data_IF_683374222067
#
_entry.id   IF_683374222067
#
_cell.length_a   1.000
_cell.length_b   1.000
_cell.length_c   1.000
_cell.angle_alpha   90.00
_cell.angle_beta   90.00
_cell.angle_gamma   90.00
#
_symmetry.space_group_name_H-M   'P 1'
#
loop_
_entity.id
_entity.type
_entity.pdbx_description
1 polymer ?
#
# COMPACT_ATOMS: atom_id res chain seq x y z
N UNK A 1 20.41 21.06 -51.34
CA UNK A 1 19.16 22.75 -50.95
C UNK A 1 17.65 21.91 -50.80
N UNK A 2 17.76 20.57 -50.15
CA UNK A 2 16.62 19.97 -49.45
C UNK A 2 16.19 19.96 -47.44
N UNK A 3 16.85 21.15 -47.61
CA UNK A 3 16.08 21.37 -45.94
C UNK A 3 14.83 22.44 -45.88
N UNK A 4 14.16 22.88 -46.77
CA UNK A 4 12.86 23.27 -46.41
C UNK A 4 11.97 22.65 -46.28
N UNK A 5 11.51 22.99 -44.82
CA UNK A 5 10.26 22.10 -44.24
C UNK A 5 9.24 21.93 -45.49
N UNK A 6 8.15 21.12 -45.46
CA UNK A 6 6.85 20.96 -46.41
C UNK A 6 5.68 21.38 -45.38
N UNK A 7 5.22 22.44 -45.08
CA UNK A 7 4.31 22.72 -44.25
C UNK A 7 2.70 22.53 -45.03
N UNK A 8 1.61 21.84 -44.39
CA UNK A 8 0.76 21.80 -44.68
C UNK A 8 -0.40 22.78 -44.22
N UNK A 9 -1.15 23.44 -45.13
CA UNK A 9 -2.32 24.68 -44.96
C UNK A 9 -3.30 23.95 -44.53
N UNK A 10 -3.68 22.56 -44.52
CA UNK A 10 -5.09 21.71 -44.21
C UNK A 10 -4.75 21.37 -43.04
N UNK A 11 -3.93 20.92 -42.37
CA UNK A 11 -3.34 20.65 -40.87
C UNK A 11 -4.23 21.29 -40.04
N UNK A 12 -4.65 20.80 -38.67
CA UNK A 12 -5.42 21.54 -37.66
C UNK A 12 -4.59 22.53 -37.21
N UNK A 13 -2.53 22.17 -37.12
CA UNK A 13 -1.82 22.54 -36.51
C UNK A 13 -1.35 23.68 -37.58
N UNK A 14 -1.29 25.15 -36.75
CA UNK A 14 -1.34 26.09 -37.22
C UNK A 14 0.27 26.66 -37.73
N UNK A 15 0.69 26.50 -39.19
CA UNK A 15 1.74 26.47 -40.04
C UNK A 15 2.79 27.05 -39.06
N UNK A 16 2.75 27.88 -38.41
CA UNK A 16 4.15 28.57 -37.35
C UNK A 16 4.66 27.71 -36.22
N UNK A 17 3.67 26.53 -35.88
CA UNK A 17 3.91 25.36 -35.14
C UNK A 17 4.79 24.46 -35.74
N UNK A 18 4.14 23.95 -37.08
CA UNK A 18 4.31 23.16 -37.77
C UNK A 18 6.00 23.72 -38.17
N UNK A 19 6.44 24.66 -38.92
CA UNK A 19 7.75 25.04 -38.95
C UNK A 19 8.19 25.04 -37.86
N UNK A 20 7.99 25.66 -36.38
CA UNK A 20 9.02 25.22 -35.16
C UNK A 20 9.60 24.00 -34.82
N UNK A 21 8.18 22.99 -35.49
CA UNK A 21 8.86 21.50 -35.28
C UNK A 21 9.47 20.84 -36.24
N UNK A 22 9.78 21.53 -37.41
CA UNK A 22 10.95 21.32 -38.19
C UNK A 22 12.21 21.78 -37.83
N UNK A 23 11.82 22.77 -37.49
CA UNK A 23 13.52 23.62 -36.77
C UNK A 23 13.60 22.62 -35.90
N UNK A 24 12.97 22.30 -34.91
CA UNK A 24 13.36 21.23 -33.31
C UNK A 24 13.70 19.87 -34.32
N UNK A 25 13.22 19.41 -34.99
CA UNK A 25 13.85 18.18 -35.57
C UNK A 25 14.89 17.88 -35.61
N UNK A 26 15.19 19.28 -36.79
CA UNK A 26 17.05 19.77 -37.22
C UNK A 26 18.03 19.99 -36.61
N UNK A 27 17.49 20.50 -35.35
CA UNK A 27 18.42 21.19 -34.37
C UNK A 27 18.49 19.57 -33.61
N UNK A 28 17.54 18.49 -33.09
CA UNK A 28 18.16 17.75 -32.37
C UNK A 28 18.91 16.66 -33.35
N UNK A 29 18.12 16.32 -34.51
CA UNK A 29 18.91 15.50 -35.59
C UNK A 29 20.78 15.83 -35.70
N UNK A 30 21.19 17.25 -35.18
CA UNK A 30 22.02 18.09 -35.77
C UNK A 30 22.03 18.66 -37.45
N UNK A 31 21.60 18.51 -38.68
CA UNK A 31 20.81 18.51 -39.32
C UNK A 31 21.67 20.42 -39.17
N UNK A 32 20.70 20.76 -38.81
CA UNK A 32 21.53 22.13 -37.96
C UNK A 32 22.06 22.28 -36.91
N UNK A 33 23.57 22.58 -36.94
CA UNK A 33 24.71 22.63 -36.16
C UNK A 33 24.41 23.72 -35.29
N UNK A 34 24.98 23.68 -33.65
CA UNK A 34 25.15 24.64 -32.86
C UNK A 34 25.81 25.99 -33.92
N UNK A 35 25.42 26.63 -33.34
CA UNK A 35 25.77 28.23 -33.90
C UNK A 35 25.78 28.55 -35.48
N UNK A 36 24.66 27.37 -35.90
CA UNK A 36 24.29 27.94 -37.25
C UNK A 36 23.54 29.05 -37.17
N UNK A 37 24.02 29.59 -38.16
CA UNK A 37 22.42 30.69 -38.82
C UNK A 37 21.61 30.30 -39.93
N UNK A 38 20.45 30.74 -39.39
CA UNK A 38 18.63 30.40 -39.60
C UNK A 38 19.06 31.49 -40.46
N UNK A 39 18.02 31.24 -41.84
CA UNK A 39 17.62 32.33 -42.86
C UNK A 39 17.05 33.51 -42.32
N UNK A 40 17.06 34.45 -42.75
CA UNK A 40 16.08 35.95 -42.24
C UNK A 40 14.82 35.56 -42.28
N UNK A 41 13.89 35.71 -41.20
CA UNK A 41 12.63 35.83 -41.47
C UNK A 41 11.75 35.92 -42.74
N UNK A 42 12.37 37.28 -43.44
CA UNK A 42 12.09 37.97 -44.82
C UNK A 42 12.49 36.29 -45.70
N UNK A 43 13.71 36.46 -45.97
CA UNK A 43 13.91 35.05 -46.60
C UNK A 43 13.34 33.64 -46.89
N UNK A 44 13.11 33.44 -45.43
CA UNK A 44 12.24 32.20 -45.10
C UNK A 44 11.02 32.23 -45.42
N UNK A 45 10.10 33.58 -45.29
CA UNK A 45 8.65 33.66 -45.52
C UNK A 45 8.95 33.89 -47.09
N UNK A 46 9.62 34.36 -47.94
CA UNK A 46 9.65 33.97 -49.30
C UNK A 46 10.19 32.55 -49.98
N UNK A 47 10.75 31.84 -49.34
CA UNK A 47 11.47 30.14 -50.09
C UNK A 47 9.62 29.66 -49.33
N UNK A 48 8.91 29.97 -48.58
CA UNK A 48 8.39 29.16 -48.06
C UNK A 48 6.67 29.57 -48.40
N UNK A 49 6.90 30.32 -49.05
CA UNK A 49 5.38 30.85 -50.02
C UNK A 49 4.34 31.46 -48.50
N UNK A 50 4.76 31.84 -47.60
CA UNK A 50 3.92 32.20 -46.04
C UNK A 50 4.39 33.58 -45.89
N UNK A 51 3.28 34.01 -44.91
CA UNK A 51 3.26 35.25 -44.31
C UNK A 51 4.49 35.54 -43.16
N UNK A 52 5.42 36.74 -43.10
CA UNK A 52 6.86 36.66 -42.31
C UNK A 52 6.60 36.80 -40.95
N UNK A 53 4.82 37.23 -40.44
CA UNK A 53 4.47 36.82 -39.22
C UNK A 53 4.50 35.46 -38.96
N UNK A 54 4.45 34.87 -39.54
CA UNK A 54 4.35 32.76 -39.45
C UNK A 54 5.76 32.73 -39.14
N UNK A 55 7.03 33.46 -39.83
CA UNK A 55 8.50 32.69 -39.40
C UNK A 55 8.58 33.25 -38.18
N UNK A 56 8.22 34.78 -37.96
CA UNK A 56 8.58 35.47 -37.01
C UNK A 56 7.71 34.74 -35.37
N UNK A 57 6.75 34.30 -35.28
CA UNK A 57 6.16 33.57 -34.36
C UNK A 57 6.96 32.35 -34.28
N UNK A 58 7.47 31.42 -35.72
CA UNK A 58 7.92 30.27 -35.26
C UNK A 58 9.22 30.50 -34.80
N UNK A 59 10.41 31.40 -35.01
CA UNK A 59 11.38 31.73 -34.32
C UNK A 59 11.46 32.39 -32.76
N UNK A 60 10.34 33.10 -32.79
CA UNK A 60 10.03 33.58 -31.36
C UNK A 60 9.76 32.19 -30.39
N UNK A 61 8.91 30.89 -30.86
CA UNK A 61 8.59 30.39 -29.69
C UNK A 61 9.98 28.90 -30.04
N UNK A 62 10.52 29.22 -31.19
CA UNK A 62 11.98 28.53 -30.93
C UNK A 62 12.99 29.18 -29.95
N UNK A 63 13.57 30.30 -29.74
CA UNK A 63 13.72 31.13 -28.57
C UNK A 63 13.61 30.82 -27.64
N UNK A 64 12.41 30.97 -27.07
CA UNK A 64 11.52 30.95 -25.85
C UNK A 64 11.67 29.60 -25.57
N UNK A 65 12.01 28.50 -26.27
CA UNK A 65 12.59 27.35 -25.79
C UNK A 65 13.99 26.80 -25.73
N UNK A 66 14.64 28.44 -26.03
CA UNK A 66 15.96 28.08 -25.99
C UNK A 66 16.76 27.13 -27.08
N UNK A 67 16.26 26.76 -28.12
CA UNK A 67 16.80 26.60 -29.62
C UNK A 67 17.29 27.11 -30.47
N UNK A 68 17.17 28.92 -30.36
CA UNK A 68 17.70 29.48 -31.24
C UNK A 68 18.44 31.11 -30.15
N UNK A 69 19.25 32.16 -30.69
CA UNK A 69 19.05 33.19 -29.77
C UNK A 69 19.31 34.31 -31.28
N UNK A 70 18.86 35.08 -30.88
CA UNK A 70 18.76 36.14 -31.70
C UNK A 70 19.97 37.54 -31.47
N UNK A 71 20.80 37.85 -32.56
CA UNK A 71 21.24 38.85 -32.23
C UNK A 71 21.00 40.18 -33.16
N UNK A 72 20.99 40.93 -32.51
CA UNK A 72 20.58 42.39 -32.72
C UNK A 72 21.66 42.82 -34.24
N UNK A 73 20.76 42.81 -35.66
CA UNK A 73 21.93 43.17 -36.66
C UNK A 73 22.94 42.20 -37.06
N UNK A 74 22.54 40.66 -36.49
CA UNK A 74 23.32 40.00 -36.97
C UNK A 74 22.50 38.96 -37.39
N UNK A 75 20.98 38.38 -37.30
CA UNK A 75 20.34 37.39 -37.43
C UNK A 75 20.41 36.49 -35.98
N UNK A 76 19.45 35.28 -36.60
CA UNK A 76 19.26 34.01 -35.21
C UNK A 76 20.00 32.81 -36.12
N UNK A 77 20.27 32.55 -34.88
CA UNK A 77 21.54 31.17 -34.28
C UNK A 77 20.77 30.07 -34.01
N UNK A 78 21.28 29.07 -34.06
CA UNK A 78 20.86 27.73 -33.23
C UNK A 78 21.64 28.01 -32.21
N UNK A 79 21.28 27.90 -31.00
CA UNK A 79 21.84 28.10 -29.57
C UNK A 79 22.77 27.09 -28.94
N UNK A 80 23.85 27.12 -28.48
CA UNK A 80 24.36 26.45 -27.99
C UNK A 80 23.42 25.66 -26.99
N UNK A 81 23.20 24.75 -27.42
CA UNK A 81 22.31 23.57 -26.16
C UNK A 81 23.88 24.01 -24.93
N UNK A 82 23.47 24.77 -24.02
CA UNK A 82 24.01 24.22 -22.59
C UNK A 82 23.10 22.64 -22.08
N UNK A 83 23.80 21.76 -22.16
CA UNK A 83 22.90 20.59 -22.52
C UNK A 83 23.65 20.52 -20.83
N UNK A 84 23.07 21.69 -19.54
CA UNK A 84 22.50 20.46 -18.43
C UNK A 84 21.17 19.35 -19.39
N UNK A 85 22.05 18.53 -19.31
CA UNK A 85 20.97 17.26 -19.04
C UNK A 85 20.06 17.07 -17.92
N UNK A 86 18.72 17.36 -18.11
CA UNK A 86 18.09 17.08 -17.04
C UNK A 86 17.44 15.80 -17.24
N UNK A 87 17.80 15.28 -15.93
CA UNK A 87 17.32 13.75 -15.91
C UNK A 87 16.22 14.05 -15.95
N UNK A 88 15.57 13.12 -16.88
CA UNK A 88 13.87 13.14 -17.35
C UNK A 88 13.67 11.63 -15.57
N UNK A 89 13.24 12.22 -14.75
CA UNK A 89 13.04 12.07 -13.84
C UNK A 89 11.33 10.85 -13.79
N UNK A 90 10.62 11.18 -14.55
CA UNK A 90 9.80 10.45 -15.33
C UNK A 90 9.46 9.50 -15.92
N UNK A 91 10.76 9.29 -16.54
CA UNK A 91 10.99 8.32 -17.20
C UNK A 91 12.27 7.27 -16.53
N UNK A 92 12.61 7.65 -15.79
CA UNK A 92 13.62 7.13 -14.70
C UNK A 92 13.23 6.34 -13.44
N UNK A 93 11.77 6.65 -13.39
CA UNK A 93 11.36 6.47 -11.68
C UNK A 93 10.38 5.46 -12.42
N UNK A 94 10.44 4.07 -11.92
CA UNK A 94 9.13 3.12 -12.13
C UNK A 94 8.14 3.62 -10.97
N UNK A 95 6.89 3.62 -12.00
CA UNK A 95 5.43 4.32 -11.51
C UNK A 95 5.49 3.33 -10.38
N UNK A 96 5.00 4.08 -9.37
CA UNK A 96 4.14 3.21 -7.88
C UNK A 96 3.06 2.90 -8.12
N UNK A 97 2.47 2.00 -7.64
CA UNK A 97 0.97 1.07 -7.74
C UNK A 97 0.40 2.06 -7.40
N UNK A 98 -0.78 2.35 -8.68
CA UNK A 98 -1.79 3.38 -8.18
C UNK A 98 -2.51 3.24 -6.77
N UNK A 99 -1.95 4.26 -5.89
CA UNK A 99 -2.72 4.04 -4.77
C UNK A 99 -3.71 4.68 -4.83
N UNK A 100 -4.93 4.64 -4.71
CA UNK A 100 -6.24 5.07 -4.26
C UNK A 100 -5.71 6.31 -3.31
N UNK A 101 -5.94 7.81 -3.96
CA UNK A 101 -5.51 8.77 -3.27
C UNK A 101 -7.15 8.60 -2.28
N UNK A 102 -6.81 8.75 -0.98
CA UNK A 102 -7.86 9.37 0.74
C UNK A 102 -7.39 10.29 1.11
N UNK A 103 -8.40 11.02 0.47
CA UNK A 103 -8.48 12.80 0.84
C UNK A 103 -8.48 12.60 2.44
N UNK A 104 -8.36 13.54 3.07
CA UNK A 104 -8.24 13.59 4.23
C UNK A 104 -9.93 13.77 4.55
N UNK A 105 -10.61 12.70 4.80
CA UNK A 105 -12.16 12.46 5.19
C UNK A 105 -12.42 12.81 6.30
N UNK A 106 -13.54 13.96 7.03
CA UNK A 106 -13.68 13.38 8.45
C UNK A 106 -13.52 12.45 9.28
N UNK A 107 -14.53 11.47 8.32
CA UNK A 107 -14.33 9.87 8.68
C UNK A 107 -13.99 9.37 7.66
N UNK A 108 -12.84 8.66 7.96
CA UNK A 108 -11.68 7.28 7.57
C UNK A 108 -12.76 6.35 8.06
N UNK A 109 -12.68 5.54 6.99
CA UNK A 109 -12.71 3.71 7.04
C UNK A 109 -11.04 3.18 6.10
N UNK A 110 -10.41 4.09 5.52
CA UNK A 110 -9.93 3.33 4.49
C UNK A 110 -7.92 2.63 5.21
N UNK A 111 -7.96 3.50 6.64
CA UNK A 111 -7.20 3.09 7.30
C UNK A 111 -6.69 1.96 8.16
N UNK A 112 -6.35 0.40 8.50
CA UNK A 112 -6.75 -0.41 9.33
C UNK A 112 -5.64 0.41 10.43
N UNK A 113 -5.80 1.06 11.34
CA UNK A 113 -5.37 1.33 12.28
C UNK A 113 -5.88 1.44 14.04
N UNK A 114 -5.53 1.28 14.65
CA UNK A 114 -6.02 1.58 16.47
C UNK A 114 -6.07 2.65 16.72
N UNK A 115 -7.16 3.23 17.76
CA UNK A 115 -7.92 4.42 17.86
C UNK A 115 -6.52 5.44 18.52
N UNK A 116 -6.42 5.94 18.28
CA UNK A 116 -5.41 6.97 18.76
C UNK A 116 -5.49 7.60 19.93
N UNK A 117 -6.72 7.67 20.00
CA UNK A 117 -7.18 8.48 21.98
C UNK A 117 -7.23 7.57 22.67
N UNK A 118 -6.76 6.19 22.87
CA UNK A 118 -6.85 5.34 23.74
C UNK A 118 -5.29 4.67 23.89
N UNK A 119 -4.46 5.69 23.30
CA UNK A 119 -2.94 5.91 23.74
C UNK A 119 -2.68 6.05 24.71
N UNK A 120 -2.49 5.05 25.54
CA UNK A 120 -1.33 5.58 27.53
C UNK A 120 -0.21 6.14 27.02
N UNK A 121 -0.06 7.62 26.81
CA UNK A 121 0.85 8.29 26.73
C UNK A 121 1.42 8.68 27.86
N UNK A 122 1.00 8.82 28.93
CA UNK A 122 1.43 8.75 30.11
C UNK A 122 2.60 7.77 30.72
N UNK A 123 1.88 6.44 30.39
CA UNK A 123 2.72 5.17 30.29
C UNK A 123 3.44 4.91 29.54
N UNK A 124 3.40 5.21 28.19
CA UNK A 124 4.67 5.70 27.19
C UNK A 124 5.92 6.13 27.31
N UNK A 125 5.33 7.90 27.83
CA UNK A 125 6.61 8.93 28.74
C UNK A 125 7.38 8.26 29.60
N UNK A 126 6.98 8.11 30.42
CA UNK A 126 7.07 7.33 31.67
C UNK A 126 8.12 5.97 30.76
N UNK A 127 7.87 4.98 30.12
CA UNK A 127 8.84 4.19 29.69
C UNK A 127 10.08 4.79 29.05
N UNK A 128 9.60 5.25 28.53
CA UNK A 128 11.04 6.79 27.76
C UNK A 128 11.83 7.22 28.57
N UNK A 129 11.15 7.68 30.02
CA UNK A 129 12.03 7.87 30.99
C UNK A 129 13.08 7.00 31.49
N UNK A 130 12.24 5.95 31.79
CA UNK A 130 13.13 4.79 32.28
C UNK A 130 14.22 4.51 31.54
N UNK A 131 14.15 4.54 29.95
CA UNK A 131 14.84 3.87 29.26
C UNK A 131 16.55 4.87 29.10
N UNK A 132 15.75 6.79 29.42
CA UNK A 132 16.84 7.49 28.84
C UNK A 132 17.51 7.66 30.83
N UNK A 133 17.01 7.24 31.53
CA UNK A 133 17.92 7.49 33.18
C UNK A 133 18.59 6.33 33.48
N UNK A 134 18.90 5.18 32.15
CA UNK A 134 19.27 3.72 32.15
C UNK A 134 21.01 4.05 31.95
N UNK A 135 21.50 3.09 32.92
CA UNK A 135 23.26 3.17 32.20
C UNK A 135 24.04 2.58 31.07
N UNK A 136 22.98 2.14 30.86
CA UNK A 136 23.33 1.70 29.05
C UNK A 136 22.73 2.23 28.02
N UNK A 137 22.10 3.54 28.18
CA UNK A 137 21.88 4.46 27.11
C UNK A 137 22.65 4.70 26.17
N UNK A 138 23.93 4.73 26.16
CA UNK A 138 24.87 4.53 25.07
C UNK A 138 24.99 3.45 23.89
N UNK A 139 24.96 2.40 24.75
CA UNK A 139 25.05 1.21 23.92
C UNK A 139 23.61 1.10 23.10
N UNK A 140 22.74 1.66 23.64
CA UNK A 140 21.21 1.92 22.93
C UNK A 140 21.55 2.64 21.38
N UNK A 141 22.09 3.83 22.13
CA UNK A 141 22.26 5.03 20.94
C UNK A 141 23.38 4.47 19.90
N UNK A 142 24.21 3.37 20.19
CA UNK A 142 25.12 2.61 19.26
C UNK A 142 24.23 1.73 18.13
N UNK A 143 25.41 1.76 16.91
CA UNK A 143 24.78 0.42 16.18
C UNK A 143 24.60 -0.82 16.76
N UNK A 144 23.22 -1.47 16.00
CA UNK A 144 22.91 -2.59 16.74
C UNK A 144 22.98 -3.85 15.94
N UNK A 145 22.96 -4.81 16.81
CA UNK A 145 22.66 -5.82 15.62
C UNK A 145 21.70 -6.24 14.67
N UNK A 146 21.75 -6.78 13.90
CA UNK A 146 20.57 -7.00 12.64
C UNK A 146 19.65 -8.19 13.18
N UNK A 147 19.79 -8.78 14.20
CA UNK A 147 18.49 -9.49 15.03
C UNK A 147 17.77 -8.63 15.62
N UNK A 148 18.24 -7.87 15.82
CA UNK A 148 17.56 -6.83 16.81
C UNK A 148 18.40 -6.44 18.47
N UNK A 149 17.84 -5.73 19.09
CA UNK A 149 17.91 -5.55 20.45
C UNK A 149 17.43 -6.44 21.34
N UNK A 150 19.27 -7.18 21.73
CA UNK A 150 19.14 -8.49 22.68
C UNK A 150 17.75 -8.61 23.92
N UNK A 151 17.75 -7.41 24.74
CA UNK A 151 16.90 -7.92 25.55
C UNK A 151 15.61 -8.16 25.14
N UNK A 152 15.08 -7.19 24.07
CA UNK A 152 13.83 -6.95 23.47
C UNK A 152 13.20 -8.77 23.05
N UNK A 153 14.73 -8.83 22.31
CA UNK A 153 14.29 -10.71 21.28
C UNK A 153 14.75 -11.61 22.38
N UNK A 154 15.00 -11.52 23.43
CA UNK A 154 14.85 -12.54 24.70
C UNK A 154 13.63 -12.37 25.06
N UNK A 155 12.93 -11.21 25.91
CA UNK A 155 11.96 -11.26 26.07
C UNK A 155 10.85 -11.90 25.02
N UNK A 156 10.56 -11.84 23.76
CA UNK A 156 9.39 -11.98 23.06
C UNK A 156 10.11 -13.78 22.47
N UNK A 157 10.95 -14.41 22.43
CA UNK A 157 11.58 -15.21 22.36
C UNK A 157 10.81 -16.27 23.35
N UNK A 158 11.14 -15.68 25.14
CA UNK A 158 10.45 -15.98 26.15
C UNK A 158 8.75 -16.58 25.72
N UNK A 159 8.21 -15.39 25.61
CA UNK A 159 6.95 -14.97 25.49
C UNK A 159 6.69 -16.30 24.09
N UNK A 160 6.94 -16.25 23.14
CA UNK A 160 6.89 -17.22 22.00
C UNK A 160 6.82 -19.34 22.44
N UNK A 161 8.35 -18.82 23.73
CA UNK A 161 7.97 -20.49 24.20
C UNK A 161 6.25 -20.69 25.06
N UNK A 162 6.39 -19.62 25.96
CA UNK A 162 4.95 -20.20 26.88
C UNK A 162 4.09 -20.03 26.08
N UNK A 163 4.01 -19.59 25.18
CA UNK A 163 2.54 -19.75 23.89
C UNK A 163 2.50 -20.66 23.12
N UNK A 164 3.54 -22.22 23.28
CA UNK A 164 4.01 -23.01 22.59
C UNK A 164 4.08 -22.20 20.72
N UNK A 165 4.47 -21.21 20.34
CA UNK A 165 4.72 -20.96 18.97
C UNK A 165 5.98 -20.54 18.85
N UNK A 166 6.83 -22.08 18.95
CA UNK A 166 8.25 -22.04 18.94
C UNK A 166 8.48 -23.53 18.87
N UNK A 167 9.21 -24.04 17.31
CA UNK A 167 9.88 -24.94 17.83
C UNK A 167 11.50 -25.11 18.57
N UNK A 168 11.85 -26.26 18.46
CA UNK A 168 13.52 -26.42 18.75
C UNK A 168 14.55 -25.56 18.19
N UNK A 169 14.52 -25.63 17.21
CA UNK A 169 15.07 -25.39 16.28
C UNK A 169 14.71 -23.82 15.31
N UNK A 170 13.63 -22.81 16.27
CA UNK A 170 13.21 -21.63 15.93
C UNK A 170 14.32 -20.39 16.55
N UNK A 171 14.50 -19.51 15.65
CA UNK A 171 15.15 -18.64 16.09
C UNK A 171 14.01 -17.30 15.47
N UNK A 172 14.12 -16.27 16.28
CA UNK A 172 13.42 -14.76 15.93
C UNK A 172 14.82 -13.63 15.41
N UNK A 173 13.79 -12.93 14.84
CA UNK A 173 14.38 -11.44 14.33
C UNK A 173 13.20 -10.56 14.46
N UNK A 174 13.97 -9.66 14.99
CA UNK A 174 13.10 -8.18 15.25
C UNK A 174 13.07 -7.39 13.92
N UNK A 175 12.20 -6.53 13.28
CA UNK A 175 11.79 -6.04 12.39
C UNK A 175 11.12 -4.58 12.43
N UNK A 176 11.12 -3.86 11.31
CA UNK A 176 10.93 -2.49 11.30
C UNK A 176 9.38 -2.42 10.85
N UNK A 177 8.54 -3.26 11.73
CA UNK A 177 7.22 -3.78 11.84
C UNK A 177 6.97 -4.80 10.19
N UNK A 178 5.27 -5.33 10.28
CA UNK A 178 5.05 -6.87 9.87
C UNK A 178 5.42 -6.27 8.05
N UNK A 179 5.10 -4.86 7.71
CA UNK A 179 5.82 -4.57 6.07
C UNK A 179 7.20 -4.96 6.07
N UNK A 180 8.31 -4.78 7.00
CA UNK A 180 9.78 -4.98 6.39
C UNK A 180 9.89 -7.09 6.52
N UNK A 181 9.31 -7.42 7.66
CA UNK A 181 8.85 -8.73 7.76
C UNK A 181 8.66 -9.42 6.36
N UNK A 182 7.30 -8.98 5.91
CA UNK A 182 6.85 -9.52 4.53
C UNK A 182 7.89 -9.35 3.79
N UNK A 183 8.41 -7.94 3.25
CA UNK A 183 9.52 -7.67 2.44
C UNK A 183 10.68 -8.83 2.59
N UNK A 184 11.54 -8.84 3.46
CA UNK A 184 12.44 -9.74 4.21
C UNK A 184 11.96 -10.72 3.75
N UNK A 185 10.83 -11.42 3.88
CA UNK A 185 10.66 -13.35 3.68
C UNK A 185 10.55 -13.04 1.87
N UNK A 186 9.79 -11.94 1.31
CA UNK A 186 9.69 -11.96 -0.21
C UNK A 186 11.16 -11.82 -0.47
N UNK A 187 12.25 -11.64 -0.49
CA UNK A 187 13.63 -11.11 -0.80
C UNK A 187 14.25 -12.76 -0.76
N UNK A 188 13.89 -13.30 0.36
CA UNK A 188 14.83 -13.87 0.39
C UNK A 188 14.09 -15.59 0.31
N UNK A 189 12.74 -15.58 -0.30
CA UNK A 189 12.28 -16.61 -0.50
C UNK A 189 11.33 -16.85 -1.93
N UNK A 190 11.20 -15.97 -2.26
CA UNK A 190 10.35 -15.37 -3.86
C UNK A 190 11.05 -15.27 -4.79
N UNK A 191 11.46 -15.85 -5.73
CA UNK A 191 12.10 -15.85 -7.36
C UNK A 191 11.23 -15.28 -8.06
N UNK A 192 11.22 -14.19 -8.91
CA UNK A 192 10.83 -14.05 -10.55
C UNK A 192 10.07 -15.00 -11.02
N UNK A 193 8.79 -14.77 -11.06
CA UNK A 193 7.72 -16.28 -11.72
C UNK A 193 7.02 -17.14 -10.85
N UNK A 194 8.15 -17.10 -9.51
CA UNK A 194 7.25 -18.36 -8.42
C UNK A 194 5.48 -17.67 -8.10
N UNK A 195 5.32 -19.03 -7.72
CA UNK A 195 3.91 -19.27 -7.65
C UNK A 195 3.77 -18.86 -5.97
N UNK A 196 2.82 -18.17 -5.63
CA UNK A 196 2.51 -18.08 -4.16
C UNK A 196 1.33 -18.30 -3.87
N UNK A 197 0.82 -19.02 -2.60
CA UNK A 197 -0.38 -19.29 -2.92
C UNK A 197 -1.09 -18.15 -1.58
N UNK A 198 -1.67 -17.54 -1.90
CA UNK A 198 -2.42 -16.25 -0.42
C UNK A 198 -3.44 -16.07 -0.59
N UNK A 199 -4.15 -15.67 0.18
CA UNK A 199 -5.90 -15.39 0.40
C UNK A 199 -6.17 -14.42 -0.87
N UNK A 200 -7.68 -15.00 -0.98
CA UNK A 200 -8.24 -13.76 -2.02
C UNK A 200 -9.88 -13.12 -1.41
N UNK A 201 -9.91 -12.15 -0.83
CA UNK A 201 -9.18 -10.87 -1.31
C UNK A 201 -7.88 -10.92 -0.29
N UNK A 202 -6.91 -10.28 -0.27
CA UNK A 202 -5.66 -10.07 0.23
C UNK A 202 -5.26 -8.61 0.60
N UNK A 203 -4.46 -8.62 1.63
CA UNK A 203 -3.94 -7.22 2.36
C UNK A 203 -3.29 -6.75 1.01
N UNK A 204 -3.08 -5.22 0.75
CA UNK A 204 -2.67 -4.98 -0.87
C UNK A 204 -1.60 -4.45 -0.44
N UNK A 205 -0.79 -4.27 1.04
CA UNK A 205 0.89 -3.92 1.19
C UNK A 205 1.36 -5.42 0.75
N UNK A 206 0.90 -6.46 1.18
CA UNK A 206 1.50 -7.51 1.12
C UNK A 206 1.44 -8.35 -0.54
N UNK A 207 -0.02 -7.86 -1.41
CA UNK A 207 0.18 -8.27 -2.44
C UNK A 207 0.66 -7.45 -3.66
N UNK A 208 1.15 -5.88 -3.06
CA UNK A 208 2.28 -5.20 -3.98
C UNK A 208 3.43 -6.10 -3.80
N UNK A 209 4.18 -6.22 -2.66
CA UNK A 209 5.24 -6.33 -2.19
C UNK A 209 5.65 -7.70 -3.13
N UNK A 210 4.92 -8.76 -2.95
CA UNK A 210 5.26 -10.03 -3.87
C UNK A 210 4.74 -9.40 -5.00
N UNK A 211 3.85 -9.23 -6.10
CA UNK A 211 4.24 -8.42 -7.14
C UNK A 211 5.25 -8.21 -7.83
N UNK A 212 6.06 -7.08 -6.93
CA UNK A 212 7.16 -5.97 -7.43
C UNK A 212 8.27 -7.06 -7.24
N UNK A 213 7.84 -8.61 -6.63
CA UNK A 213 8.89 -9.18 -6.32
C UNK A 213 9.20 -10.19 -7.30
N UNK A 214 8.11 -9.78 -8.44
CA UNK A 214 7.72 -11.04 -9.64
C UNK A 214 6.90 -12.24 -9.41
N UNK A 215 6.49 -12.26 -8.48
CA UNK A 215 5.36 -13.39 -7.94
C UNK A 215 4.21 -13.56 -9.12
N UNK A 216 3.92 -14.49 -9.00
CA UNK A 216 2.22 -14.80 -9.71
C UNK A 216 1.58 -15.39 -8.76
N UNK A 217 0.61 -14.83 -7.82
CA UNK A 217 -0.52 -14.94 -7.13
C UNK A 217 -1.36 -15.90 -7.00
N UNK A 218 -1.74 -17.00 -6.19
CA UNK A 218 -2.99 -17.98 -6.42
C UNK A 218 -3.55 -18.14 -5.39
N UNK A 219 -4.70 -18.19 -5.61
CA UNK A 219 -5.76 -18.12 -4.38
C UNK A 219 -5.86 -19.73 -3.81
N UNK A 220 -5.00 -19.16 -2.41
CA UNK A 220 -4.79 -20.85 -1.82
C UNK A 220 -6.02 -22.04 -1.70
N UNK A 221 -6.85 -21.57 -1.84
CA UNK A 221 -8.28 -22.48 -1.68
C UNK A 221 -8.33 -23.07 -2.92
N UNK A 222 -7.95 -22.97 -4.10
CA UNK A 222 -7.24 -24.02 -5.52
C UNK A 222 -5.94 -24.63 -5.24
N UNK A 223 -5.32 -25.01 -3.91
CA UNK A 223 -4.34 -25.73 -3.33
C UNK A 223 -3.43 -24.71 -3.51
N UNK A 224 -2.06 -25.18 -2.25
CA UNK A 224 -0.75 -24.77 -1.83
C UNK A 224 0.42 -24.58 -3.14
N UNK A 225 1.11 -23.87 -2.91
CA UNK A 225 2.15 -23.74 -3.75
C UNK A 225 3.57 -24.28 -2.69
N UNK A 226 4.71 -23.72 -3.19
CA UNK A 226 5.98 -23.90 -2.65
C UNK A 226 5.65 -22.83 -1.28
N UNK A 227 5.22 -22.10 -1.50
CA UNK A 227 4.99 -20.73 -0.57
C UNK A 227 3.90 -20.42 -0.36
N UNK A 228 3.27 -20.27 0.62
CA UNK A 228 1.84 -19.79 1.06
C UNK A 228 2.27 -18.93 2.09
N UNK A 229 1.44 -17.62 2.06
CA UNK A 229 1.21 -16.53 3.13
C UNK A 229 -0.47 -16.50 3.50
N UNK A 230 -0.74 -16.73 4.86
CA UNK A 230 -1.78 -16.83 5.23
C UNK A 230 -1.89 -15.64 6.48
N UNK A 231 -3.23 -15.33 6.81
CA UNK A 231 -3.69 -14.79 7.91
C UNK A 231 -5.34 -14.72 8.55
N UNK A 232 -4.36 -16.26 9.30
CA UNK A 232 -5.60 -16.78 9.81
C UNK A 232 -6.41 -16.26 10.76
N UNK A 233 -6.37 -14.99 11.73
CA UNK A 233 -6.93 -14.33 12.34
C UNK A 233 -6.99 -13.33 11.96
N UNK A 234 -8.87 -12.78 11.67
CA UNK A 234 -9.07 -12.01 11.42
C UNK A 234 -8.53 -11.02 10.24
N UNK A 235 -8.43 -11.64 9.53
CA UNK A 235 -7.59 -11.37 8.11
C UNK A 235 -8.27 -10.18 7.18
N UNK A 236 -7.29 -9.45 6.57
CA UNK A 236 -7.17 -8.36 6.34
C UNK A 236 -7.33 -8.28 4.52
N UNK A 237 -8.61 -8.40 4.01
CA UNK A 237 -9.60 -7.15 4.19
C UNK A 237 -10.91 -7.68 5.14
N UNK A 238 -11.52 -8.87 5.03
CA UNK A 238 -12.51 -9.83 5.71
C UNK A 238 -12.87 -9.83 7.12
N UNK A 239 -12.01 -9.82 8.02
CA UNK A 239 -12.04 -9.89 9.39
C UNK A 239 -12.18 -11.22 9.73
N UNK A 240 -12.42 -12.13 8.92
CA UNK A 240 -12.79 -13.87 9.21
C UNK A 240 -11.61 -14.70 9.57
N UNK A 241 -12.43 -15.15 10.64
CA UNK A 241 -10.99 -16.09 11.42
C UNK A 241 -11.20 -17.75 11.10
N UNK A 242 -10.03 -17.90 9.95
CA UNK A 242 -9.98 -19.10 9.42
C UNK A 242 -10.16 -20.30 10.83
N UNK A 243 -11.37 -21.35 10.32
CA UNK A 243 -11.45 -22.76 11.48
C UNK A 243 -10.22 -23.27 11.39
N UNK A 244 -10.74 -24.07 12.71
CA UNK A 244 -9.71 -24.91 13.20
C UNK A 244 -9.57 -26.01 11.87
N UNK A 245 -10.38 -26.93 11.90
CA UNK A 245 -10.46 -27.54 10.65
C UNK A 245 -9.96 -27.03 9.17
N UNK A 246 -9.75 -26.07 8.91
CA UNK A 246 -9.34 -25.28 8.04
C UNK A 246 -7.36 -25.39 8.17
N UNK A 247 -7.07 -25.07 9.41
CA UNK A 247 -6.13 -25.07 9.71
C UNK A 247 -4.93 -26.18 9.52
N UNK A 248 -6.05 -26.80 9.83
CA UNK A 248 -5.48 -28.46 10.12
C UNK A 248 -5.02 -29.21 8.68
N UNK A 249 -6.20 -28.63 7.78
CA UNK A 249 -6.08 -29.22 6.40
C UNK A 249 -4.93 -28.53 5.61
N UNK A 250 -5.09 -26.95 6.06
CA UNK A 250 -3.55 -26.41 4.92
C UNK A 250 -2.27 -26.65 5.33
N UNK A 251 -2.23 -27.39 7.04
CA UNK A 251 -0.86 -27.92 7.72
C UNK A 251 -0.44 -29.52 6.77
N UNK A 252 -1.60 -29.75 6.88
CA UNK A 252 -1.67 -31.33 6.20
C UNK A 252 -1.16 -31.14 4.48
N UNK A 253 -1.28 -30.49 3.99
CA UNK A 253 -1.27 -30.07 2.30
C UNK A 253 0.33 -29.60 2.38
N UNK A 254 0.62 -28.49 3.30
CA UNK A 254 1.78 -28.22 3.55
C UNK A 254 2.82 -29.16 3.89
N UNK A 255 2.69 -30.09 4.59
CA UNK A 255 3.65 -31.17 4.61
C UNK A 255 3.28 -32.18 3.38
N UNK A 256 2.67 -32.30 2.64
CA UNK A 256 2.38 -33.21 1.61
C UNK A 256 3.33 -32.23 0.28
N UNK A 257 3.24 -31.49 0.26
CA UNK A 257 3.49 -30.13 -1.01
C UNK A 257 5.32 -29.96 -0.71
N UNK A 258 5.67 -29.90 0.80
CA UNK A 258 7.21 -29.04 1.56
C UNK A 258 6.80 -27.67 0.77
N UNK A 259 5.36 -27.46 1.23
CA UNK A 259 5.24 -25.73 1.50
C UNK A 259 5.95 -25.15 2.87
N UNK A 260 6.39 -23.87 2.24
CA UNK A 260 7.12 -22.96 3.28
C UNK A 260 5.32 -21.96 3.60
N UNK A 261 5.48 -22.07 4.69
CA UNK A 261 3.93 -21.29 5.27
C UNK A 261 3.98 -20.09 5.91
N UNK A 262 4.05 -19.06 5.68
CA UNK A 262 3.84 -18.34 6.42
C UNK A 262 2.53 -17.03 7.12
N UNK A 263 2.69 -16.99 8.14
CA UNK A 263 1.42 -16.74 9.14
C UNK A 263 1.27 -15.62 9.66
N UNK A 264 0.76 -14.55 8.85
CA UNK A 264 0.57 -12.91 8.98
C UNK A 264 -0.57 -13.05 10.43
N UNK A 265 0.57 -12.93 11.74
CA UNK A 265 -0.67 -13.30 13.16
C UNK A 265 -0.64 -11.91 13.46
N UNK A 266 -1.12 -10.66 13.50
CA UNK A 266 -0.50 -9.19 13.82
C UNK A 266 -1.93 -8.91 14.77
N UNK A 267 -3.53 -9.99 14.42
CA UNK A 267 -4.74 -9.09 15.02
C UNK A 267 -5.21 -10.41 16.01
N UNK A 268 -4.60 -10.92 16.37
CA UNK A 268 -4.84 -12.49 17.17
C UNK A 268 -5.26 -11.96 18.51
N UNK A 269 -4.31 -11.06 19.29
CA UNK A 269 -4.68 -10.48 20.37
C UNK A 269 -5.98 -9.44 20.69
N UNK A 270 -6.72 -8.89 19.20
CA UNK A 270 -7.33 -7.96 19.19
C UNK A 270 -8.92 -8.98 19.29
N UNK A 271 -9.23 -10.01 20.02
CA UNK A 271 -10.19 -11.34 19.61
C UNK A 271 -11.29 -10.65 20.72
N UNK A 272 -12.69 -10.25 19.89
CA UNK A 272 -13.83 -9.42 21.15
C UNK A 272 -14.63 -10.86 21.48
N UNK A 273 -14.80 -12.03 20.39
CA UNK A 273 -15.45 -12.64 20.96
C UNK A 273 -15.33 -14.14 20.79
N UNK A 274 -15.65 -15.09 21.20
CA UNK A 274 -15.53 -16.76 20.71
C UNK A 274 -13.86 -17.32 21.40
N UNK A 275 -13.51 -18.46 21.47
CA UNK A 275 -12.12 -18.65 21.99
C UNK A 275 -11.64 -18.42 21.01
N UNK A 276 -10.18 -18.01 21.87
CA UNK A 276 -8.78 -18.26 20.96
C UNK A 276 -8.58 -19.52 20.09
N UNK A 277 -7.67 -19.11 18.74
CA UNK A 277 -7.48 -20.45 18.15
C UNK A 277 -6.24 -20.32 17.90
N UNK A 278 -5.64 -22.40 18.21
CA UNK A 278 -4.16 -21.62 17.82
C UNK A 278 -3.10 -21.44 16.14
N UNK A 279 -2.33 -20.77 16.68
CA UNK A 279 -1.61 -20.42 15.30
C UNK A 279 -1.24 -21.52 14.40
N UNK A 280 -1.01 -21.33 13.06
CA UNK A 280 -0.16 -22.18 12.46
C UNK A 280 0.44 -22.68 12.87
N UNK A 281 1.82 -21.65 13.22
CA UNK A 281 2.79 -22.30 14.23
C UNK A 281 3.00 -22.69 15.18
N UNK A 282 1.73 -22.69 15.93
CA UNK A 282 1.68 -23.49 17.39
C UNK A 282 1.15 -25.30 17.11
N UNK A 283 0.29 -25.04 15.98
CA UNK A 283 -0.52 -26.04 15.21
C UNK A 283 0.72 -27.20 14.66
N UNK A 284 1.75 -26.99 14.08
CA UNK A 284 2.85 -27.57 13.75
C UNK A 284 4.00 -26.50 13.77
N UNK A 285 4.88 -26.68 14.80
CA UNK A 285 5.54 -25.89 15.49
C UNK A 285 7.22 -26.52 14.78
N UNK A 286 7.28 -27.83 14.60
CA UNK A 286 8.44 -28.44 13.51
C UNK A 286 8.22 -28.09 12.04
N UNK A 287 7.07 -27.78 11.58
CA UNK A 287 7.11 -27.91 9.95
C UNK A 287 7.79 -26.50 9.70
N UNK A 288 8.03 -26.02 8.38
CA UNK A 288 8.15 -25.25 7.69
C UNK A 288 7.28 -23.73 7.77
N UNK A 289 7.35 -23.62 9.31
CA UNK A 289 6.23 -22.52 9.23
C UNK A 289 6.79 -21.28 9.45
N UNK A 290 6.76 -20.18 9.28
CA UNK A 290 7.14 -18.91 10.01
C UNK A 290 6.09 -17.89 10.31
N UNK A 291 6.09 -17.36 11.39
CA UNK A 291 4.91 -16.23 11.78
C UNK A 291 5.94 -14.87 12.24
N UNK A 292 4.80 -14.28 11.93
CA UNK A 292 4.89 -13.03 11.64
C UNK A 292 4.33 -12.20 12.64
N UNK A 293 4.73 -11.31 13.54
CA UNK A 293 3.91 -10.42 14.79
C UNK A 293 4.02 -9.33 14.55
N UNK A 294 3.53 -7.97 15.52
CA UNK A 294 3.82 -6.91 15.35
C UNK A 294 3.23 -5.81 16.86
N UNK A 295 3.45 -5.29 17.33
CA UNK A 295 3.44 -3.98 18.52
C UNK A 295 1.89 -2.90 17.38
N UNK A 296 2.18 -3.08 16.39
CA UNK A 296 1.64 -1.82 15.80
C UNK A 296 -0.50 -1.81 15.25
N UNK A 297 -0.89 -3.04 16.28
CA UNK A 297 -2.21 -3.59 16.14
C UNK A 297 -2.75 -2.79 17.96
N UNK A 298 -2.12 -3.52 18.49
CA UNK A 298 -1.63 -3.45 20.31
C UNK A 298 -1.25 -2.54 20.60
N UNK A 299 -0.14 -1.35 20.91
CA UNK A 299 0.35 -0.92 20.62
C UNK A 299 0.53 0.65 20.33
N UNK A 300 1.54 1.03 19.96
CA UNK A 300 1.89 2.15 19.08
C UNK A 300 2.65 1.76 17.74
N UNK A 301 1.66 1.81 16.66
CA UNK A 301 2.01 1.70 15.23
C UNK A 301 3.35 2.52 14.75
N UNK A 302 3.40 3.85 15.44
CA UNK A 302 4.32 4.77 14.75
C UNK A 302 5.92 4.27 15.26
N UNK A 303 5.83 3.30 16.65
CA UNK A 303 7.28 2.67 16.66
C UNK A 303 7.64 1.95 15.67
N UNK A 304 7.17 0.98 14.59
CA UNK A 304 7.38 0.24 13.89
C UNK A 304 7.97 -0.84 14.27
N UNK A 305 7.55 -1.65 15.19
CA UNK A 305 8.09 -2.84 15.37
C UNK A 305 7.42 -4.12 15.61
N UNK A 306 7.56 -5.09 14.82
CA UNK A 306 7.50 -6.11 14.69
C UNK A 306 8.37 -7.44 14.32
N UNK A 307 8.05 -8.91 14.41
CA UNK A 307 9.15 -9.70 14.64
C UNK A 307 8.65 -11.30 13.74
N UNK A 308 9.59 -11.61 13.17
CA UNK A 308 9.37 -13.16 12.86
C UNK A 308 10.00 -14.32 13.45
N UNK A 309 9.51 -15.32 13.79
CA UNK A 309 9.87 -16.86 14.42
C UNK A 309 9.43 -17.79 13.51
N UNK A 310 11.04 -18.50 13.26
CA UNK A 310 10.49 -19.93 12.21
C UNK A 310 12.18 -20.53 12.21
N UNK A 311 12.26 -20.94 11.53
CA UNK A 311 13.45 -22.05 11.41
C UNK A 311 14.55 -21.82 11.47
N UNK A 312 15.83 -21.41 12.12
CA UNK A 312 16.96 -21.09 12.05
C UNK A 312 17.37 -20.53 10.47
N UNK A 313 17.41 -21.50 10.00
CA UNK A 313 18.20 -21.03 8.73
C UNK A 313 17.07 -20.14 7.33
N UNK A 314 15.97 -19.88 7.85
CA UNK A 314 15.16 -18.78 7.10
C UNK A 314 15.54 -17.56 8.30
N UNK A 315 15.73 -17.55 9.57
CA UNK A 315 15.87 -16.06 9.87
C UNK A 315 17.33 -15.92 9.87
N UNK A 316 18.23 -16.61 10.01
CA UNK A 316 19.93 -16.27 9.19
C UNK A 316 19.97 -15.62 7.93
N UNK A 317 18.93 -16.22 6.89
CA UNK A 317 19.02 -15.78 5.99
C UNK A 317 18.07 -14.03 5.79
N UNK A 318 17.18 -14.17 6.52
CA UNK A 318 16.67 -12.67 6.58
C UNK A 318 17.28 -12.07 7.42
N UNK A 319 18.46 -12.33 8.52
CA UNK A 319 19.38 -11.23 9.07
C UNK A 319 20.08 -10.91 7.91
N UNK A 320 20.32 -11.75 7.55
CA UNK A 320 21.66 -11.26 5.97
C UNK A 320 20.83 -10.28 5.64
N UNK A 321 19.89 -10.59 4.60
CA UNK A 321 18.79 -9.84 3.66
C UNK A 321 18.90 -8.45 4.54
N UNK A 322 18.46 -8.26 5.87
CA UNK A 322 18.17 -7.07 6.89
C UNK A 322 19.43 -6.16 6.94
N UNK A 323 20.84 -7.00 7.21
CA UNK A 323 22.29 -6.05 7.12
C UNK A 323 21.95 -5.34 5.69
N UNK A 324 21.84 -6.06 4.84
CA UNK A 324 22.27 -4.79 3.46
C UNK A 324 20.81 -4.35 3.59
N UNK A 325 19.60 -4.42 4.23
CA UNK A 325 18.07 -3.32 3.87
C UNK A 325 18.45 -2.00 4.39
N UNK A 326 19.17 -2.44 6.45
CA UNK A 326 19.00 -1.03 6.71
C UNK A 326 19.63 -1.30 8.17
N UNK A 327 20.64 -2.39 8.36
CA UNK A 327 21.45 -2.65 9.00
C UNK A 327 20.96 -3.58 10.35
N UNK A 328 19.88 -2.59 10.80
CA UNK A 328 18.87 -3.15 12.06
C UNK A 328 18.05 -1.80 11.96
N UNK A 329 16.42 -2.74 12.75
CA UNK A 329 15.79 -1.63 13.47
C UNK A 329 16.24 -0.67 14.63
N UNK A 330 15.65 0.38 14.87
CA UNK A 330 15.83 1.23 15.69
C UNK A 330 15.91 0.53 17.27
N UNK A 331 16.81 0.87 17.99
CA UNK A 331 16.94 0.32 19.25
C UNK A 331 16.75 1.13 20.36
N UNK A 332 16.09 2.30 20.27
CA UNK A 332 15.48 3.03 21.02
C UNK A 332 13.72 2.61 21.44
N UNK A 333 13.51 2.55 20.32
CA UNK A 333 12.01 2.00 20.18
C UNK A 333 11.80 0.95 20.94
N UNK A 334 12.73 0.44 20.81
CA UNK A 334 12.86 -1.88 20.91
C UNK A 334 12.83 -1.59 22.57
N UNK A 335 13.71 -0.69 23.45
CA UNK A 335 14.01 -0.76 24.20
C UNK A 335 12.66 -0.35 25.10
N UNK A 336 12.44 1.21 25.40
CA UNK A 336 10.98 1.47 25.54
C UNK A 336 10.07 1.03 25.48
N UNK A 337 9.79 -0.20 24.26
CA UNK A 337 8.50 -0.95 24.17
C UNK A 337 9.01 -2.12 24.58
N UNK A 338 9.86 -2.60 25.14
CA UNK A 338 10.40 -3.77 26.19
C UNK A 338 10.04 -3.36 27.84
N UNK A 339 10.43 -1.87 27.86
CA UNK A 339 9.73 -1.56 29.23
C UNK A 339 8.30 -1.62 29.80
N UNK A 340 8.04 -0.89 28.49
CA UNK A 340 6.03 -0.87 28.66
C UNK A 340 5.25 -2.01 28.62
N UNK A 341 6.26 -3.52 28.04
CA UNK A 341 5.60 -4.59 28.40
C UNK A 341 5.86 -5.39 29.59
N UNK A 342 7.06 -4.91 29.96
CA UNK A 342 7.22 -5.69 31.46
C UNK A 342 7.02 -5.28 32.73
N UNK A 343 6.24 -3.91 32.37
CA UNK A 343 5.95 -3.12 33.82
C UNK A 343 4.56 -3.95 33.89
N UNK A 344 3.68 -4.42 32.56
CA UNK A 344 2.96 -4.79 32.58
C UNK A 344 1.40 -3.87 31.97
N UNK A 345 2.27 -2.67 31.10
CA UNK A 345 1.48 -1.70 30.71
C UNK A 345 0.74 -2.11 29.18
N UNK A 346 1.58 -2.77 28.59
CA UNK A 346 1.09 -3.56 27.39
C UNK A 346 -0.18 -4.10 27.55
N UNK A 347 -0.28 -5.33 28.78
CA UNK A 347 -1.40 -6.12 28.72
C UNK A 347 -2.47 -5.30 29.49
N UNK A 348 -2.32 -3.92 30.26
CA UNK A 348 -3.23 -3.28 30.59
C UNK A 348 -3.79 -2.66 29.54
N UNK A 349 -3.08 -1.58 28.75
CA UNK A 349 -3.55 -1.43 27.30
C UNK A 349 -4.06 -2.37 26.18
N UNK A 350 -3.90 -3.28 26.25
CA UNK A 350 -4.46 -4.61 25.61
C UNK A 350 -5.70 -4.61 25.82
N UNK A 351 -5.96 -5.00 27.31
CA UNK A 351 -6.83 -5.58 27.51
C UNK A 351 -7.85 -4.12 27.42
N UNK A 352 -8.05 -2.51 27.14
CA UNK A 352 -8.85 -1.59 26.95
C UNK A 352 -9.14 -1.64 25.71
N UNK A 353 -8.27 -1.97 24.51
CA UNK A 353 -8.18 -2.26 22.89
C UNK A 353 -9.14 -3.37 22.94
N UNK A 354 -9.18 -4.17 23.48
CA UNK A 354 -10.80 -5.50 23.73
C UNK A 354 -11.73 -4.62 23.60
N UNK A 355 -11.95 -4.26 24.52
CA UNK A 355 -13.18 -3.72 25.12
C UNK A 355 -13.61 -2.89 24.14
N UNK A 356 -13.01 -1.38 23.88
CA UNK A 356 -12.75 -0.71 22.91
C UNK A 356 -13.19 -0.88 21.50
N UNK A 357 -12.75 -1.91 21.16
CA UNK A 357 -12.50 -2.67 20.08
C UNK A 357 -14.00 -4.04 19.95
N UNK A 358 -14.42 -3.99 20.81
CA UNK A 358 -15.60 -5.00 20.72
C UNK A 358 -16.97 -3.92 20.72
N UNK A 359 -16.52 -2.61 20.99
CA UNK A 359 -18.01 -1.43 21.30
C UNK A 359 -17.91 -0.79 19.88
N UNK A 360 -16.65 -0.81 18.67
CA UNK A 360 -16.57 -0.23 17.78
C UNK A 360 -17.40 -1.41 16.93
N UNK A 361 -16.96 -2.59 16.62
CA UNK A 361 -17.02 -3.74 16.18
C UNK A 361 -18.98 -3.64 16.00
N UNK A 362 -19.63 -3.80 17.13
CA UNK A 362 -21.04 -3.97 17.54
C UNK A 362 -21.32 -2.74 16.79
N UNK A 363 -21.25 -1.20 16.94
CA UNK A 363 -21.78 -0.22 16.46
C UNK A 363 -21.67 -0.26 14.81
N UNK A 364 -20.24 -1.01 14.63
CA UNK A 364 -20.53 -0.92 12.79
C UNK A 364 -21.15 -1.84 12.32
N UNK A 365 -21.34 -3.48 13.05
CA UNK A 365 -22.48 -3.91 12.18
C UNK A 365 -23.97 -2.99 12.69
N UNK A 366 -24.36 -2.77 14.29
CA UNK A 366 -25.41 -2.16 13.69
C UNK A 366 -25.81 -1.59 12.78
N UNK A 367 -24.35 -0.59 12.78
CA UNK A 367 -25.58 0.40 11.49
C UNK A 367 -24.97 -0.11 9.90
N UNK A 368 -24.29 -1.15 9.94
CA UNK A 368 -24.21 -2.23 8.79
C UNK A 368 -25.83 -2.23 8.66
N UNK A 369 -26.45 -3.55 9.37
CA UNK A 369 -27.88 -3.90 9.02
C UNK A 369 -28.87 -2.72 9.03
N UNK A 370 -28.73 -1.58 9.79
CA UNK A 370 -29.72 -0.02 9.63
C UNK A 370 -29.68 0.63 8.20
N UNK A 371 -28.23 0.98 7.76
CA UNK A 371 -28.16 1.74 7.05
C UNK A 371 -27.76 1.42 5.85
N UNK A 372 -26.89 0.14 5.24
CA UNK A 372 -26.63 -0.21 4.21
C UNK A 372 -28.10 -0.91 3.08
N UNK A 373 -27.96 -0.39 2.16
CA UNK A 373 -29.16 -0.50 1.24
C UNK A 373 -29.40 -2.54 1.15
N UNK A 374 -30.92 -2.80 1.02
CA UNK A 374 -31.46 -4.11 0.47
C UNK A 374 -30.90 -5.16 -0.36
N UNK A 375 -30.22 -5.98 0.08
CA UNK A 375 -29.38 -6.88 -0.46
C UNK A 375 -27.66 -6.43 -0.49
N UNK A 376 -27.42 -5.58 0.57
CA UNK A 376 -26.45 -6.05 1.10
C UNK A 376 -25.90 -7.14 1.98
N UNK A 377 -24.77 -7.50 1.99
CA UNK A 377 -23.99 -8.57 2.40
C UNK A 377 -22.38 -7.97 3.44
N UNK A 378 -22.65 -8.53 4.88
CA UNK A 378 -21.20 -7.78 5.27
C UNK A 378 -20.50 -9.44 6.20
N UNK A 379 -19.10 -9.52 6.30
CA UNK A 379 -18.51 -10.53 7.22
C UNK A 379 -19.17 -9.89 8.65
N UNK A 380 -18.84 -11.15 10.04
CA UNK A 380 -19.41 -10.58 11.27
C UNK A 380 -18.01 -11.45 11.86
N UNK A 381 -17.02 -10.15 12.01
CA UNK A 381 -15.83 -10.37 12.48
C UNK A 381 -15.96 -11.33 14.23
N UNK A 382 -15.07 -11.68 15.12
CA UNK A 382 -14.75 -12.38 16.34
C UNK A 382 -14.03 -11.24 17.15
N UNK A 383 -13.10 -10.35 15.98
CA UNK A 383 -12.14 -9.54 15.87
C UNK A 383 -11.40 -8.43 15.45
N UNK A 384 -10.06 -8.04 15.56
CA UNK A 384 -9.56 -7.41 14.26
C UNK A 384 -10.09 -6.01 14.50
N UNK A 385 -9.85 -5.33 12.96
CA UNK A 385 -10.10 -4.07 12.72
C UNK A 385 -10.80 -3.57 11.64
N UNK A 386 -11.19 -4.97 11.09
CA UNK A 386 -12.02 -4.47 9.70
C UNK A 386 -13.39 -5.69 9.50
N UNK A 387 -13.86 -5.29 8.60
CA UNK A 387 -15.22 -6.08 7.90
C UNK A 387 -15.17 -6.05 6.50
N UNK A 388 -15.70 -6.65 5.69
CA UNK A 388 -16.15 -6.67 4.36
C UNK A 388 -17.56 -6.60 3.94
N UNK A 389 -17.54 -5.85 3.26
CA UNK A 389 -19.30 -5.54 3.01
C UNK A 389 -19.02 -5.97 1.24
N UNK A 390 -20.72 -6.56 0.64
CA UNK A 390 -20.77 -7.12 -0.35
C UNK A 390 -22.11 -6.12 -0.80
N UNK A 391 -21.98 -4.78 -1.65
CA UNK A 391 -23.35 -4.07 -2.21
C UNK A 391 -24.20 -4.92 -3.08
N UNK A 392 -25.21 -4.60 -3.31
CA UNK A 392 -25.88 -5.12 -4.42
C UNK A 392 -25.60 -4.99 -5.90
N UNK A 393 -25.57 -6.00 -6.73
CA UNK A 393 -25.23 -6.21 -8.14
C UNK A 393 -25.74 -4.49 -8.60
N UNK A 394 -24.43 -4.26 -9.66
CA UNK A 394 -24.39 -2.55 -10.36
C UNK A 394 -23.83 -2.36 -9.30
N UNK A 395 -24.51 -1.87 -7.97
CA UNK A 395 -23.42 -0.77 -7.48
C UNK A 395 -21.58 -0.96 -7.48
N UNK A 396 -20.87 0.02 -7.84
CA UNK A 396 -19.16 -0.17 -8.05
C UNK A 396 -18.91 0.81 -6.80
N UNK A 397 -18.04 0.10 -6.35
CA UNK A 397 -17.67 0.71 -5.03
C UNK A 397 -16.45 1.82 -5.23
N UNK A 398 -15.74 1.22 -6.45
CA UNK A 398 -14.54 2.20 -7.11
C UNK A 398 -14.87 3.48 -7.38
N UNK A 399 -15.99 3.62 -8.23
CA UNK A 399 -17.19 5.19 -8.39
C UNK A 399 -17.47 5.59 -7.41
N UNK A 400 -18.26 5.26 -6.50
CA UNK A 400 -19.05 5.45 -5.10
C UNK A 400 -17.85 6.50 -4.26
N UNK A 401 -16.97 5.82 -4.54
CA UNK A 401 -15.53 6.69 -3.44
C UNK A 401 -15.40 7.75 -3.47
N UNK A 402 -15.82 8.58 -4.74
CA UNK A 402 -15.50 10.18 -4.52
C UNK A 402 -16.69 10.96 -4.33
N UNK A 403 -18.09 10.55 -4.12
CA UNK A 403 -19.49 11.06 -4.00
C UNK A 403 -18.93 10.85 -1.99
N UNK A 404 -18.68 9.21 -1.81
CA UNK A 404 -18.63 9.34 -0.48
C UNK A 404 -17.90 10.38 0.37
N UNK A 405 -16.70 10.51 -0.40
CA UNK A 405 -15.41 11.64 0.09
C UNK A 405 -15.98 12.99 0.26
N UNK A 406 -16.62 13.71 -0.89
CA UNK A 406 -17.43 14.71 -0.96
C UNK A 406 -18.54 14.77 0.33
N UNK A 407 -19.28 13.56 0.89
CA UNK A 407 -19.87 13.80 2.00
C UNK A 407 -18.67 13.74 3.34
N UNK A 408 -17.87 13.10 3.22
CA UNK A 408 -16.85 13.28 4.57
C UNK A 408 -16.94 11.91 5.18
N UNK A 409 -16.77 11.16 3.67
CA UNK A 409 -16.25 9.68 4.84
C UNK A 409 -15.18 9.25 3.31
N UNK A 410 -14.43 8.18 3.67
CA UNK A 410 -13.62 7.25 3.04
C UNK A 410 -13.46 5.81 3.81
N UNK A 411 -13.09 5.30 2.32
CA UNK A 411 -13.19 3.67 2.37
C UNK A 411 -12.18 2.84 1.25
N UNK A 412 -11.97 1.93 1.33
CA UNK A 412 -11.04 1.18 0.33
C UNK A 412 -12.60 0.52 -0.59
N UNK A 413 -12.22 0.66 -1.48
CA UNK A 413 -12.69 -0.36 -2.49
C UNK A 413 -12.43 -1.55 -2.74
N UNK A 414 -13.02 -2.50 -3.17
CA UNK A 414 -12.40 -4.12 -3.05
C UNK A 414 -11.55 -4.70 -3.88
N UNK A 415 -11.66 -3.66 -5.47
CA UNK A 415 -10.99 -4.16 -6.15
C UNK A 415 -9.20 -3.86 -6.32
N UNK A 416 -9.19 -3.55 -4.94
CA UNK A 416 -7.56 -3.20 -4.59
C UNK A 416 -7.20 -4.58 -3.93
N UNK A 417 -8.04 -5.13 -3.61
CA UNK A 417 -7.63 -6.63 -2.46
C UNK A 417 -7.77 -7.44 -3.07
N UNK A 418 -8.07 -7.79 -4.57
CA UNK A 418 -8.43 -8.86 -5.43
C UNK A 418 -6.98 -9.42 -6.22
N UNK A 419 -7.13 -10.44 -5.96
CA UNK A 419 -5.85 -11.31 -6.79
C UNK A 419 -6.43 -12.06 -8.25
N UNK A 420 -7.45 -12.07 -8.00
CA UNK A 420 -8.51 -12.83 -9.66
C UNK A 420 -8.67 -11.63 -10.42
N UNK A 421 -10.23 -11.95 -10.20
CA UNK A 421 -10.82 -10.93 -10.62
C UNK A 421 -11.50 -9.85 -9.59
N UNK A 422 -11.52 -8.89 -10.55
CA UNK A 422 -11.81 -7.48 -9.44
C UNK A 422 -13.61 -7.90 -9.60
N UNK A 423 -13.67 -7.51 -8.26
CA UNK A 423 -15.24 -7.36 -7.51
C UNK A 423 -15.88 -5.70 -7.24
N UNK A 424 -16.22 -5.33 -8.58
CA UNK A 424 -16.37 -3.92 -8.38
C UNK A 424 -17.49 -3.35 -7.27
N UNK A 425 -18.17 -4.25 -6.72
CA UNK A 425 -19.83 -4.12 -5.80
C UNK A 425 -19.05 -4.34 -4.13
N UNK A 426 -17.94 -4.57 -3.54
CA UNK A 426 -17.45 -4.86 -2.75
C UNK A 426 -16.41 -3.55 -1.98
N UNK A 427 -16.32 -3.23 -0.70
CA UNK A 427 -15.28 -2.52 -0.17
C UNK A 427 -14.92 -3.04 1.24
N UNK A 428 -13.84 -2.68 2.05
CA UNK A 428 -13.70 -2.90 3.31
C UNK A 428 -13.73 -1.46 4.03
N UNK A 429 -14.23 -1.98 5.42
CA UNK A 429 -14.36 -1.04 6.58
C UNK A 429 -13.68 -1.31 7.58
N UNK A 430 -12.99 -0.11 7.55
CA UNK A 430 -11.91 -0.42 8.90
C UNK A 430 -12.60 0.41 10.38
N UNK A 431 -12.85 -0.25 10.91
CA UNK A 431 -13.86 0.25 12.25
C UNK A 431 -12.74 0.65 13.43
N UNK A 432 -11.82 0.53 13.48
CA UNK A 432 -10.83 0.36 14.45
C UNK A 432 -10.57 1.89 15.40
N UNK A 433 -9.78 2.78 14.00
CA UNK A 433 -9.54 3.92 14.09
C UNK A 433 -10.74 5.68 14.46
N UNK A 434 -11.79 4.88 14.58
CA UNK A 434 -13.13 5.78 14.77
C UNK A 434 -13.48 5.27 16.02
N UNK A 435 -14.37 6.39 16.65
CA UNK A 435 -15.42 5.85 17.95
C UNK A 435 -16.82 5.50 17.18
N UNK A 436 -17.44 4.94 18.43
CA UNK A 436 -18.65 4.67 17.54
C UNK A 436 -19.70 4.80 17.06
N UNK A 437 -20.04 6.85 17.48
CA UNK A 437 -20.72 7.57 16.81
C UNK A 437 -20.38 8.45 15.69
N UNK A 438 -19.25 8.04 15.05
CA UNK A 438 -18.37 8.45 14.14
C UNK A 438 -18.64 7.12 12.98
N UNK A 439 -18.19 5.96 13.09
CA UNK A 439 -18.51 4.59 13.04
C UNK A 439 -20.13 4.84 12.70
N UNK A 440 -21.23 4.62 12.87
CA UNK A 440 -22.40 5.03 12.96
C UNK A 440 -22.99 6.13 11.97
N UNK A 441 -21.91 7.41 12.41
CA UNK A 441 -22.55 8.20 10.86
C UNK A 441 -22.01 8.41 9.94
N UNK A 442 -20.60 7.55 9.61
CA UNK A 442 -20.35 7.33 9.06
C UNK A 442 -20.50 6.16 7.94
N UNK A 443 -21.35 4.94 8.04
CA UNK A 443 -22.14 3.85 7.55
C UNK A 443 -23.33 4.50 7.16
N UNK A 444 -24.10 5.43 8.22
CA UNK A 444 -25.45 5.75 7.61
C UNK A 444 -24.92 7.07 6.66
N UNK A 445 -24.09 7.84 5.82
CA UNK A 445 -23.79 8.53 5.04
C UNK A 445 -23.14 7.47 3.62
N UNK A 446 -22.74 6.70 4.01
CA UNK A 446 -22.16 5.71 2.86
C UNK A 446 -23.70 4.89 2.60
N UNK A 447 -24.40 4.54 3.41
CA UNK A 447 -26.02 3.89 3.26
C UNK A 447 -26.86 4.95 2.35
N UNK A 448 -26.87 5.58 2.43
CA UNK A 448 -27.13 7.34 1.66
C UNK A 448 -27.01 7.52 0.56
N UNK A 449 -25.21 7.37 0.09
CA UNK A 449 -24.81 7.21 -1.04
C UNK A 449 -25.44 6.29 -1.86
N UNK A 450 -25.13 5.40 -1.20
CA UNK A 450 -25.39 3.93 -1.74
C UNK A 450 -27.05 3.54 -2.13
N UNK A 451 -27.62 3.64 -1.38
CA UNK A 451 -29.18 4.00 -2.03
C UNK A 451 -29.89 5.25 -3.07
N UNK A 452 -28.96 6.57 -3.02
CA UNK A 452 -29.21 7.10 -4.31
C UNK A 452 -28.79 6.50 -5.35
N UNK A 453 -27.53 5.87 -5.65
CA UNK A 453 -27.34 5.52 -6.67
C UNK A 453 -28.22 4.27 -7.26
N UNK A 454 -28.39 3.33 -6.21
CA UNK A 454 -29.22 2.12 -6.92
C UNK A 454 -30.64 2.65 -7.24
N UNK A 455 -31.46 3.87 -6.76
CA UNK A 455 -32.38 4.54 -6.66
C UNK A 455 -32.21 4.98 -8.67
N UNK A 456 -31.39 5.70 -8.89
CA UNK A 456 -30.73 6.22 -10.29
C UNK A 456 -30.88 4.95 -11.25
N UNK A 457 -30.22 4.08 -11.02
CA UNK A 457 -30.05 2.77 -11.59
C UNK A 457 -31.62 2.04 -11.95
N UNK A 458 -32.18 1.88 -10.82
CA UNK A 458 -33.67 1.59 -11.23
C UNK A 458 -34.90 2.29 -12.33
N UNK A 459 -34.20 3.76 -11.53
CA UNK A 459 -34.53 4.85 -12.81
C UNK A 459 -34.60 4.78 -14.18
N UNK A 460 -33.39 4.37 -14.48
CA UNK A 460 -32.73 4.04 -15.97
C UNK A 460 -32.69 3.25 -16.30
N UNK A 461 -33.61 2.03 -15.73
CA UNK A 461 -34.02 1.28 -16.58
C UNK A 461 -35.63 0.56 -16.80
N UNK A 462 -36.28 1.86 -15.67
CA UNK A 462 -37.18 1.76 -16.30
C UNK A 462 -37.42 2.75 -17.57
N UNK A 463 -36.94 4.14 -18.09
CA UNK A 463 -36.98 5.04 -18.74
C UNK A 463 -37.08 3.92 -19.90
N UNK A 464 -38.09 3.52 -21.28
CA UNK A 464 -37.39 2.89 -22.30
C UNK A 464 -36.30 3.64 -23.11
N UNK A 465 -35.88 2.70 -23.60
CA UNK A 465 -34.46 3.83 -24.59
C UNK A 465 -35.57 4.71 -25.36
N UNK A 466 -35.63 5.79 -25.46
CA UNK A 466 -36.63 6.65 -26.45
C UNK A 466 -36.22 6.50 -27.91
N UNK A 467 -36.91 5.53 -28.89
CA UNK A 467 -36.70 5.15 -29.90
C UNK A 467 -35.84 6.23 -30.95
N UNK A 468 -35.08 6.18 -31.43
CA UNK A 468 -34.47 7.05 -32.41
C UNK A 468 -35.35 6.32 -33.56
N UNK A 469 -36.84 7.28 -33.75
CA UNK A 469 -37.22 7.50 -34.92
C UNK A 469 -36.84 8.03 -35.86
#
# INVERSE_FOLDING_TARGET
MDLLPHLDPSSQTPLYRQLCGCFERQIASGELATGERLPATRELAGLLGVNRTTVSAAYELLEQKGLIAGHVGRGSFVARRSATAQVDWSNLLARPARQFAVNPAAISFAASRPPEELFPVEDFQQSCEEVLGSGNLGSILQLGSPGGYEPLRNYLLEQARREDAMGPDDDLLITSGCQQALDLLRRALVRPGARVAVEDPIYPGLKNILLEGGARLVNYQKGLEQIAVLTPNFQNPTGLTMPLAERESVLREARDKATVVIENDIYSALRYAGNPLPSLKQLAPQAGTALIRSFSKIAFPGLRLGWVIGPRPLITALRETKQLTDLHSDQFSQAVMLRFAESGRLAAHQSKMVEAGRERLQAALNAAERFLPSGSTWTRPEGGLNFWVTLPEGLDAGQLLGRAQREGVSYLPGEVFRVELPQHHSLRVSFGGARPEQITRGIEILGRVFRAESELQKQAEREPAAAWV
#
